data_IF_902624283979
#
_entry.id   IF_902624283979
#
_cell.length_a   1.000
_cell.length_b   1.000
_cell.length_c   1.000
_cell.angle_alpha   90.00
_cell.angle_beta   90.00
_cell.angle_gamma   90.00
#
_symmetry.space_group_name_H-M   'P 1'
#
loop_
_entity.id
_entity.type
_entity.pdbx_description
1 polymer ?
#
# COMPACT_ATOMS: atom_id res chain seq x y z
N UNK A 1 2.09 -9.08 -4.15
CA UNK A 1 2.40 -8.10 -4.45
C UNK A 1 1.27 -7.23 -5.51
N UNK A 2 1.60 -7.78 -6.66
CA UNK A 2 0.68 -7.03 -7.96
C UNK A 2 -0.32 -6.66 -7.78
N UNK A 3 -1.15 -8.19 -7.50
CA UNK A 3 -2.73 -8.68 -6.90
C UNK A 3 -3.18 -7.38 -6.20
N UNK A 4 -2.62 -7.37 -4.69
CA UNK A 4 -3.10 -5.91 -4.38
C UNK A 4 -3.13 -4.89 -4.77
N UNK A 5 -1.79 -4.51 -5.68
CA UNK A 5 -1.73 -3.11 -6.44
C UNK A 5 -2.57 -2.68 -7.08
N UNK A 6 -3.42 -3.74 -7.62
CA UNK A 6 -4.62 -3.19 -8.47
C UNK A 6 -5.78 -2.94 -7.51
N UNK A 7 -5.70 -3.24 -6.62
CA UNK A 7 -7.08 -2.84 -5.70
C UNK A 7 -6.93 -1.46 -4.97
N UNK A 8 -7.99 -0.32 -4.87
CA UNK A 8 -7.66 0.77 -4.35
C UNK A 8 -7.84 0.90 -2.85
N UNK A 9 -6.37 1.37 -2.28
CA UNK A 9 -6.54 1.05 -1.14
C UNK A 9 -5.86 -0.18 -0.42
N UNK A 10 -5.77 -1.16 -0.74
CA UNK A 10 -4.61 -2.03 -0.61
C UNK A 10 -3.45 -2.01 -1.23
N UNK A 11 -2.29 -2.14 -0.32
CA UNK A 11 -0.57 -1.62 -1.35
C UNK A 11 -0.26 -3.43 -0.49
N UNK A 12 0.72 -3.67 -2.02
CA UNK A 12 1.62 -4.56 -2.24
C UNK A 12 2.41 -4.48 -1.31
N UNK A 13 2.72 -3.26 -0.44
CA UNK A 13 4.06 -3.44 0.59
C UNK A 13 2.70 -4.25 1.86
N UNK A 14 1.72 -4.20 1.70
CA UNK A 14 1.05 -4.92 2.95
C UNK A 14 1.22 -6.60 2.35
N UNK A 15 1.34 -7.10 1.67
CA UNK A 15 1.75 -8.59 1.14
C UNK A 15 3.04 -8.50 1.00
N UNK A 16 4.25 -7.70 0.93
CA UNK A 16 5.50 -7.87 1.33
C UNK A 16 5.49 -8.30 2.80
N UNK A 17 4.93 -7.31 3.12
CA UNK A 17 5.38 -7.79 4.82
C UNK A 17 4.58 -8.83 5.28
N UNK A 18 3.34 -9.46 4.79
CA UNK A 18 3.00 -10.65 5.73
C UNK A 18 3.65 -12.08 4.84
N UNK A 19 3.86 -12.00 3.43
CA UNK A 19 4.77 -12.80 3.32
C UNK A 19 6.25 -13.16 3.90
N UNK A 20 6.54 -11.59 4.53
CA UNK A 20 8.07 -11.85 5.52
C UNK A 20 9.16 -11.57 4.77
N UNK A 21 8.90 -10.77 3.33
CA UNK A 21 9.97 -10.46 2.56
C UNK A 21 10.31 -8.94 2.60
N UNK A 22 9.29 -7.92 3.18
CA UNK A 22 9.35 -6.72 3.87
C UNK A 22 10.67 -6.29 3.82
N UNK A 23 11.34 -6.32 4.94
CA UNK A 23 12.62 -6.23 5.40
C UNK A 23 13.29 -6.48 4.15
N UNK A 24 13.58 -7.55 3.43
CA UNK A 24 14.34 -7.86 2.25
C UNK A 24 14.37 -6.85 1.26
N UNK A 25 13.19 -6.43 1.08
CA UNK A 25 12.85 -5.20 0.06
C UNK A 25 13.10 -3.93 0.30
N UNK A 26 13.71 -3.54 1.48
CA UNK A 26 13.67 -2.66 1.71
C UNK A 26 15.10 -2.29 1.83
N UNK A 27 15.45 -3.34 2.65
CA UNK A 27 16.81 -3.52 2.38
C UNK A 27 17.80 -3.48 1.00
N UNK A 28 16.85 -4.07 0.21
CA UNK A 28 17.31 -4.28 -1.30
C UNK A 28 17.47 -2.69 -1.82
N UNK A 29 16.75 -2.09 -1.86
CA UNK A 29 15.81 -0.90 -1.87
C UNK A 29 16.99 0.40 -2.05
N UNK A 30 17.06 0.20 -0.43
CA UNK A 30 18.20 1.03 0.57
C UNK A 30 19.87 1.04 0.26
N UNK A 31 20.14 -0.28 -1.14
CA UNK A 31 21.27 -0.42 -1.40
C UNK A 31 21.54 0.03 -2.64
N UNK A 32 20.41 0.81 -3.60
CA UNK A 32 20.16 1.59 -4.50
C UNK A 32 20.88 3.19 -4.34
N UNK A 33 22.13 2.84 -4.20
CA UNK A 33 22.99 4.18 -3.56
C UNK A 33 23.90 4.56 -4.65
N UNK A 34 25.08 5.82 -4.31
CA UNK A 34 26.15 6.27 -4.75
C UNK A 34 26.98 4.91 -4.59
N UNK A 35 27.31 4.60 -3.96
CA UNK A 35 28.35 2.87 -3.89
C UNK A 35 27.56 1.93 -4.78
N UNK A 36 26.65 1.44 -4.89
CA UNK A 36 26.10 0.74 -6.08
C UNK A 36 26.39 1.08 -7.60
N UNK A 37 26.56 2.56 -7.74
CA UNK A 37 26.85 3.11 -8.64
C UNK A 37 28.88 2.76 -8.77
N UNK A 38 29.29 3.20 -7.76
CA UNK A 38 30.94 2.64 -7.91
C UNK A 38 30.77 1.04 -7.81
N UNK A 39 30.23 0.61 -7.43
CA UNK A 39 30.83 -0.95 -7.74
C UNK A 39 30.12 -1.45 -9.25
N UNK A 40 29.16 -0.77 -9.99
CA UNK A 40 28.81 -1.25 -10.82
C UNK A 40 29.96 -0.73 -12.18
N UNK A 41 30.57 0.62 -11.56
CA UNK A 41 31.57 0.90 -12.31
C UNK A 41 33.34 0.60 -11.80
N UNK A 42 33.27 0.07 -11.08
CA UNK A 42 34.99 -0.83 -10.73
C UNK A 42 34.96 -2.35 -10.88
N UNK A 43 33.64 -2.99 -10.61
CA UNK A 43 33.56 -3.91 -10.17
C UNK A 43 32.45 -4.46 -11.55
N UNK A 44 31.58 -4.08 -11.95
CA UNK A 44 31.52 -4.23 -12.80
C UNK A 44 29.97 -5.37 -12.65
N UNK A 45 28.88 -5.48 -14.15
CA UNK A 45 28.07 -5.54 -13.68
C UNK A 45 27.38 -6.48 -12.98
N UNK A 46 28.18 -7.82 -12.82
CA UNK A 46 27.74 -9.00 -12.04
C UNK A 46 28.10 -8.70 -10.74
N UNK A 47 29.01 -8.20 -9.75
CA UNK A 47 29.10 -7.24 -9.07
C UNK A 47 27.72 -6.27 -7.91
N UNK A 48 27.49 -5.86 -9.31
CA UNK A 48 26.19 -4.60 -9.42
C UNK A 48 25.20 -5.08 -8.75
N UNK A 49 25.23 -6.40 -9.83
CA UNK A 49 23.30 -7.25 -9.62
C UNK A 49 23.45 -7.92 -8.09
N UNK A 50 24.64 -8.67 -7.78
CA UNK A 50 24.90 -9.52 -6.27
C UNK A 50 25.02 -7.93 -5.09
N UNK A 51 25.19 -6.96 -5.26
CA UNK A 51 24.96 -5.91 -4.35
C UNK A 51 23.86 -5.61 -4.25
N UNK A 52 23.02 -5.18 -5.45
CA UNK A 52 21.52 -4.52 -5.14
C UNK A 52 20.51 -5.92 -4.97
N UNK A 53 21.48 -7.27 -5.18
CA UNK A 53 19.81 -8.28 -5.02
C UNK A 53 19.12 -8.34 -6.01
N UNK A 54 19.66 -8.26 -7.40
CA UNK A 54 18.91 -8.24 -8.22
C UNK A 54 17.95 -9.25 -8.93
N UNK A 55 18.21 -10.08 -8.55
CA UNK A 55 18.22 -11.62 -8.44
C UNK A 55 16.40 -11.50 -8.02
N UNK A 56 16.15 -10.92 -6.84
CA UNK A 56 15.60 -10.35 -5.84
C UNK A 56 14.51 -9.75 -6.73
N UNK A 57 14.68 -8.44 -7.09
CA UNK A 57 13.94 -7.96 -7.82
C UNK A 57 13.53 -8.16 -8.87
N UNK A 58 14.22 -8.92 -9.96
CA UNK A 58 13.53 -9.47 -10.66
C UNK A 58 12.54 -10.57 -10.57
N UNK A 59 12.71 -11.27 -9.74
CA UNK A 59 11.37 -12.21 -9.40
C UNK A 59 10.19 -11.29 -8.94
N UNK A 60 10.08 -10.52 -7.86
CA UNK A 60 9.36 -9.54 -7.69
C UNK A 60 8.89 -8.70 -9.18
N UNK A 61 9.40 -8.18 -9.76
CA UNK A 61 9.01 -7.55 -10.47
C UNK A 61 8.07 -8.09 -11.60
N UNK A 62 8.64 -9.37 -11.96
CA UNK A 62 8.04 -10.31 -12.65
C UNK A 62 6.79 -10.70 -12.09
N UNK A 63 6.82 -10.74 -10.93
CA UNK A 63 5.78 -11.93 -10.07
C UNK A 63 4.30 -10.70 -10.50
N UNK A 64 4.93 -8.76 -9.94
CA UNK A 64 4.15 -7.84 -10.05
C UNK A 64 3.56 -8.04 -11.38
N UNK A 65 4.38 -7.53 -12.37
CA UNK A 65 3.94 -7.53 -14.08
C UNK A 65 3.28 -8.88 -14.16
N UNK A 66 3.44 -9.87 -13.69
CA UNK A 66 2.47 -10.79 -14.22
C UNK A 66 1.15 -10.68 -13.50
N UNK A 67 1.08 -10.56 -12.32
CA UNK A 67 -0.25 -10.11 -11.59
C UNK A 67 -0.96 -9.11 -11.77
N UNK A 68 -0.38 -8.18 -12.30
CA UNK A 68 -1.16 -7.29 -13.20
C UNK A 68 -1.65 -6.75 -14.32
N UNK A 69 -0.82 -7.59 -14.95
CA UNK A 69 -1.44 -8.67 -16.46
C UNK A 69 -2.65 -9.19 -16.59
N UNK A 70 -2.42 -10.24 -15.88
CA UNK A 70 -3.61 -11.23 -15.41
C UNK A 70 -4.73 -11.12 -14.76
N UNK A 71 -4.72 -10.23 -13.73
CA UNK A 71 -5.41 -10.23 -12.28
C UNK A 71 -6.12 -8.58 -12.75
N UNK A 72 -6.07 -7.93 -13.66
CA UNK A 72 -6.21 -6.45 -13.24
C UNK A 72 -7.76 -6.23 -14.07
N UNK A 73 -8.10 -6.98 -15.19
CA UNK A 73 -9.30 -7.21 -15.73
C UNK A 73 -10.43 -8.22 -14.40
N UNK A 74 -9.63 -8.99 -13.76
CA UNK A 74 -10.92 -9.59 -13.17
C UNK A 74 -11.08 -8.70 -11.98
N UNK A 75 -9.87 -7.66 -11.19
CA UNK A 75 -10.30 -7.03 -10.67
C UNK A 75 -10.98 -5.83 -10.80
N UNK A 76 -10.93 -5.22 -11.99
CA UNK A 76 -11.92 -4.33 -12.19
C UNK A 76 -13.18 -5.01 -12.41
N UNK A 77 -13.62 -6.11 -13.08
CA UNK A 77 -15.04 -6.48 -12.65
C UNK A 77 -15.32 -7.06 -11.51
N UNK A 78 -14.69 -7.49 -10.36
CA UNK A 78 -15.07 -7.66 -9.24
C UNK A 78 -15.63 -6.60 -8.54
N UNK A 79 -14.65 -5.58 -8.46
CA UNK A 79 -14.92 -4.22 -7.66
C UNK A 79 -15.95 -3.71 -8.42
N UNK A 80 -16.70 -3.41 -9.73
CA UNK A 80 -17.62 -2.90 -9.86
C UNK A 80 -18.60 -3.28 -10.21
N UNK A 81 -18.75 -5.18 -9.81
CA UNK A 81 -19.82 -5.40 -9.80
C UNK A 81 -20.12 -5.90 -8.34
N UNK A 82 -19.50 -6.82 -7.53
CA UNK A 82 -19.18 -6.89 -6.08
C UNK A 82 -17.86 -6.54 -5.40
N UNK A 83 -18.57 -5.14 -5.13
CA UNK A 83 -17.10 -4.73 -4.24
C UNK A 83 -17.20 -5.19 -2.77
N UNK A 84 -18.59 -5.45 -2.06
CA UNK A 84 -18.39 -5.79 -0.94
C UNK A 84 -17.85 -7.21 -0.89
N UNK A 85 -17.87 -8.27 -1.35
CA UNK A 85 -16.90 -9.66 -1.45
C UNK A 85 -15.75 -9.18 -2.12
N UNK A 86 -14.92 -8.28 -2.47
CA UNK A 86 -13.52 -7.52 -2.68
C UNK A 86 -13.01 -6.83 -1.36
N UNK A 87 -13.61 -6.06 -0.97
CA UNK A 87 -13.46 -5.85 -0.04
C UNK A 87 -12.95 -6.45 1.91
N UNK A 88 -14.30 -7.35 1.49
CA UNK A 88 -14.55 -8.53 2.82
C UNK A 88 -13.53 -9.34 3.13
N UNK A 89 -13.01 -9.52 1.81
CA UNK A 89 -11.73 -10.47 1.46
C UNK A 89 -10.53 -10.03 1.84
N UNK A 90 -10.25 -8.47 1.53
CA UNK A 90 -9.27 -7.51 1.69
C UNK A 90 -9.33 -7.70 3.34
N UNK A 91 -10.39 -7.06 3.92
CA UNK A 91 -10.37 -6.67 5.38
C UNK A 91 -10.51 -7.36 6.12
N UNK A 92 -10.18 -9.00 5.85
CA UNK A 92 -9.77 -10.47 6.64
C UNK A 92 -8.64 -10.47 6.84
N UNK A 93 -8.13 -10.38 5.37
CA UNK A 93 -6.75 -10.73 5.00
C UNK A 93 -6.20 -9.12 5.91
N UNK A 94 -6.62 -8.07 5.89
CA UNK A 94 -5.72 -7.04 7.00
C UNK A 94 -5.72 -7.08 8.40
N UNK A 95 -6.87 -8.04 8.98
CA UNK A 95 -7.41 -8.11 10.22
C UNK A 95 -6.20 -9.62 10.32
N UNK A 96 -6.17 -10.25 9.97
CA UNK A 96 -4.72 -11.76 9.99
C UNK A 96 -3.45 -10.87 9.99
N UNK A 97 -3.45 -9.90 9.21
CA UNK A 97 -1.92 -9.08 8.87
C UNK A 97 -1.40 -8.54 10.24
N UNK A 98 -2.24 -7.93 10.77
CA UNK A 98 -2.20 -7.17 12.08
C UNK A 98 -2.00 -8.02 13.41
N UNK A 99 -2.84 -9.72 13.24
CA UNK A 99 -2.47 -10.48 14.28
C UNK A 99 -0.90 -10.52 14.18
N UNK A 100 -0.54 -11.30 13.22
CA UNK A 100 0.74 -11.85 12.40
C UNK A 100 1.93 -10.44 13.32
N UNK A 101 2.11 -9.21 12.96
CA UNK A 101 2.83 -8.66 13.49
C UNK A 101 2.35 -8.16 14.66
N UNK A 102 1.53 -8.22 15.51
CA UNK A 102 1.80 -8.67 16.89
C UNK A 102 2.70 -9.29 17.52
N UNK A 103 2.66 -10.40 16.85
CA UNK A 103 3.76 -11.51 17.20
C UNK A 103 5.06 -10.95 16.94
N UNK A 104 5.39 -10.04 15.94
CA UNK A 104 7.08 -9.52 15.60
C UNK A 104 7.27 -8.29 16.97
N UNK A 105 6.32 -8.11 17.91
CA UNK A 105 6.72 -7.28 18.83
C UNK A 105 6.84 -7.98 20.34
N UNK A 106 8.40 -8.43 20.21
CA UNK A 106 8.88 -8.64 21.57
C UNK A 106 8.02 -8.39 22.62
N UNK A 107 8.48 -7.44 22.64
CA UNK A 107 8.59 -6.37 24.37
C UNK A 107 7.30 -5.52 23.96
N UNK A 108 5.98 -5.11 24.50
CA UNK A 108 4.93 -4.97 24.55
C UNK A 108 5.36 -3.68 26.06
N UNK A 109 5.78 -2.46 25.71
CA UNK A 109 6.30 -1.22 26.45
C UNK A 109 4.88 -0.33 26.34
N UNK A 110 4.81 0.91 27.13
CA UNK A 110 4.40 1.87 26.89
C UNK A 110 4.83 2.67 25.73
N UNK A 111 5.73 2.50 25.62
CA UNK A 111 6.04 3.72 24.02
C UNK A 111 5.63 2.55 22.73
N UNK A 112 5.63 1.40 23.30
CA UNK A 112 5.46 0.66 21.43
C UNK A 112 3.47 0.37 21.65
N UNK A 113 2.88 0.28 22.42
CA UNK A 113 1.70 1.02 22.88
C UNK A 113 1.15 2.46 22.26
N UNK A 114 1.72 3.41 22.71
CA UNK A 114 1.92 4.50 22.24
C UNK A 114 2.03 4.94 20.65
N UNK A 115 2.81 4.10 20.33
CA UNK A 115 3.63 4.23 18.79
C UNK A 115 2.44 3.75 18.01
N UNK A 116 2.08 2.93 18.46
CA UNK A 116 0.80 1.71 18.01
C UNK A 116 -0.76 2.60 17.68
N UNK A 117 -0.75 3.31 18.12
CA UNK A 117 -1.96 4.21 18.73
C UNK A 117 -1.91 5.67 18.04
N UNK A 118 -0.68 6.05 17.97
CA UNK A 118 -0.31 7.34 17.02
C UNK A 118 -0.27 6.45 15.78
N UNK A 119 0.53 5.61 15.48
CA UNK A 119 0.45 5.37 13.54
C UNK A 119 -1.04 5.11 13.59
N UNK A 120 -1.96 4.31 14.20
CA UNK A 120 -3.14 3.94 13.84
C UNK A 120 -3.86 4.83 13.65
N UNK A 121 -3.90 6.03 14.74
CA UNK A 121 -4.80 7.59 14.66
C UNK A 121 -4.06 8.27 13.51
N UNK A 122 -3.07 8.20 13.00
CA UNK A 122 -2.63 8.96 11.70
C UNK A 122 -3.32 8.41 10.49
N UNK A 123 -2.71 7.01 10.86
CA UNK A 123 -3.08 6.19 9.24
C UNK A 123 -4.84 6.39 9.21
N UNK A 124 -5.72 6.32 10.18
CA UNK A 124 -7.02 6.77 10.01
C UNK A 124 -7.35 8.38 9.48
N UNK A 125 -6.97 9.12 10.30
CA UNK A 125 -7.16 11.02 10.33
C UNK A 125 -7.07 10.67 8.29
N UNK A 126 -6.28 10.38 7.77
CA UNK A 126 -5.87 10.01 6.50
C UNK A 126 -6.83 9.35 5.83
N UNK A 127 -7.22 8.41 6.01
CA UNK A 127 -8.53 7.68 5.06
C UNK A 127 -9.99 8.48 5.21
N UNK A 128 -9.87 9.69 6.46
CA UNK A 128 -11.25 10.22 6.33
C UNK A 128 -11.05 11.62 5.97
N UNK A 129 -9.52 12.22 5.74
CA UNK A 129 -9.87 13.32 5.24
C UNK A 129 -10.28 13.46 3.87
N UNK A 130 -11.22 14.32 3.72
CA UNK A 130 -11.33 14.78 2.47
C UNK A 130 -10.71 14.72 1.12
N UNK A 131 -10.80 14.82 -0.03
CA UNK A 131 -9.82 15.20 -0.86
C UNK A 131 -9.45 16.75 -1.10
N UNK A 132 -8.60 17.25 -1.82
CA UNK A 132 -8.06 18.20 -1.44
C UNK A 132 -8.13 18.65 -3.00
N UNK A 133 -9.83 18.99 -2.95
CA UNK A 133 -10.10 19.15 -4.82
C UNK A 133 -9.67 20.43 -5.11
N UNK A 134 -8.56 21.05 -5.72
CA UNK A 134 -8.13 22.00 -5.89
C UNK A 134 -7.31 21.78 -7.38
N UNK A 135 -7.80 22.26 -8.66
CA UNK A 135 -7.33 21.91 -10.25
C UNK A 135 -5.40 21.89 -10.26
N UNK A 136 -5.76 21.51 -11.74
CA UNK A 136 -4.42 21.01 -11.78
C UNK A 136 -3.31 21.69 -11.67
N UNK A 137 -2.42 21.76 -10.29
CA UNK A 137 -1.14 21.95 -9.87
C UNK A 137 -0.38 21.70 -10.29
N UNK A 138 0.18 22.55 -11.45
CA UNK A 138 1.41 22.09 -12.77
C UNK A 138 2.91 22.48 -11.69
N UNK A 139 2.60 23.15 -10.51
CA UNK A 139 3.94 23.16 -9.88
C UNK A 139 5.08 22.38 -9.61
N UNK A 140 6.06 23.25 -9.97
CA UNK A 140 7.20 21.92 -10.38
C UNK A 140 7.47 21.00 -8.54
N UNK A 141 7.08 21.86 -7.69
CA UNK A 141 7.87 21.50 -6.55
C UNK A 141 6.74 20.41 -5.97
N UNK A 142 5.05 21.02 -6.29
CA UNK A 142 4.22 19.94 -5.84
C UNK A 142 4.46 18.69 -6.64
N UNK A 143 4.10 18.65 -7.63
CA UNK A 143 4.46 17.71 -8.44
C UNK A 143 5.77 16.46 -8.14
N UNK A 144 6.77 16.91 -7.76
CA UNK A 144 8.13 16.70 -7.05
C UNK A 144 7.76 15.83 -5.60
N UNK A 145 6.54 16.39 -5.02
CA UNK A 145 6.39 16.10 -3.96
C UNK A 145 5.52 15.08 -3.61
N UNK A 146 4.19 15.10 -4.47
CA UNK A 146 3.28 14.17 -4.95
C UNK A 146 4.39 12.41 -5.24
N UNK A 147 4.88 12.80 -5.91
CA UNK A 147 5.76 11.71 -6.48
C UNK A 147 6.52 10.87 -5.48
N UNK A 148 7.12 11.76 -4.32
CA UNK A 148 8.17 11.84 -3.36
C UNK A 148 6.82 10.72 -2.28
N UNK A 149 5.56 11.31 -2.08
CA UNK A 149 4.63 11.07 -1.06
C UNK A 149 4.06 9.56 -1.43
N UNK A 150 3.69 9.75 -2.54
CA UNK A 150 3.00 8.65 -3.34
C UNK A 150 3.74 7.41 -3.04
N UNK A 151 5.31 7.12 -3.11
CA UNK A 151 5.58 6.18 -3.19
C UNK A 151 6.06 5.72 -2.12
N UNK A 152 5.81 6.48 -1.05
CA UNK A 152 6.11 6.26 0.74
C UNK A 152 5.03 5.64 0.85
N UNK A 153 4.03 6.38 0.53
CA UNK A 153 2.94 5.73 0.89
C UNK A 153 2.45 4.14 0.28
N UNK A 154 3.11 4.31 -0.89
CA UNK A 154 3.37 2.48 -1.63
C UNK A 154 3.72 1.82 -0.90
N UNK A 155 4.68 1.98 -0.72
CA UNK A 155 5.59 0.94 0.75
C UNK A 155 5.33 0.92 2.08
N UNK A 156 4.65 1.64 2.59
CA UNK A 156 3.74 1.14 4.00
C UNK A 156 2.67 0.75 3.28
N UNK A 157 2.72 -0.50 4.65
CA UNK A 157 1.32 -1.42 4.86
C UNK A 157 0.19 -0.65 4.83
N UNK A 158 -0.90 -0.80 4.38
CA UNK A 158 -2.42 -0.49 4.37
C UNK A 158 -2.62 1.00 3.85
N UNK A 159 -1.48 1.59 3.25
CA UNK A 159 -2.08 3.11 2.16
C UNK A 159 -1.65 2.70 0.67
N UNK A 160 -1.99 2.57 -0.59
CA UNK A 160 -1.97 3.11 -1.46
C UNK A 160 -1.40 4.59 -1.85
N UNK A 161 -0.79 4.29 -3.00
CA UNK A 161 0.24 5.59 -3.49
C UNK A 161 -0.83 6.26 -3.94
N UNK A 162 -2.01 5.88 -5.06
CA UNK A 162 -2.69 6.23 -5.81
C UNK A 162 -3.45 7.08 -4.98
N UNK A 163 -4.00 6.69 -4.03
CA UNK A 163 -4.86 7.29 -3.06
C UNK A 163 -4.55 8.46 -2.58
N UNK A 164 -2.99 8.35 -2.03
CA UNK A 164 -2.64 9.50 -1.67
C UNK A 164 -2.49 10.51 -2.55
N UNK A 165 -2.18 10.59 -4.06
CA UNK A 165 -2.64 11.38 -5.31
C UNK A 165 -3.76 11.45 -5.48
N UNK A 166 -4.78 11.27 -4.98
CA UNK A 166 -6.29 11.55 -5.08
C UNK A 166 -6.47 12.71 -3.82
N UNK A 167 -5.77 12.35 -2.59
CA UNK A 167 -5.75 12.97 -1.35
C UNK A 167 -4.94 14.18 -1.45
N UNK A 168 -4.50 14.69 -2.36
CA UNK A 168 -3.72 15.72 -2.57
C UNK A 168 -4.12 16.20 -3.92
N UNK A 169 -5.47 16.00 -4.54
CA UNK A 169 -5.59 16.49 -5.67
C UNK A 169 -5.14 16.14 -6.83
N UNK A 170 -3.75 15.60 -7.17
CA UNK A 170 -2.44 15.08 -8.29
C UNK A 170 -2.79 14.48 -9.02
N UNK A 171 -3.96 13.30 -9.15
CA UNK A 171 -4.24 11.88 -9.49
C UNK A 171 -4.64 12.25 -11.15
N UNK A 172 -5.37 13.25 -11.31
CA UNK A 172 -5.67 13.45 -12.35
C UNK A 172 -4.62 13.99 -13.39
N UNK A 173 -4.14 15.13 -12.66
CA UNK A 173 -2.69 15.60 -13.27
C UNK A 173 -1.62 14.49 -13.84
N UNK A 174 -1.58 13.49 -12.88
CA UNK A 174 -0.20 12.93 -13.30
C UNK A 174 -0.58 11.18 -14.47
N UNK A 175 -2.02 11.16 -14.19
CA UNK A 175 -2.60 10.65 -14.88
C UNK A 175 -2.66 10.96 -16.62
N UNK A 176 -3.23 12.26 -16.77
CA UNK A 176 -3.11 13.08 -17.53
C UNK A 176 -1.79 13.32 -18.27
N UNK A 177 -0.77 13.56 -17.33
CA UNK A 177 0.37 13.60 -18.20
C UNK A 177 0.82 12.16 -18.51
N UNK A 178 0.67 11.31 -18.00
CA UNK A 178 1.35 9.70 -18.41
C UNK A 178 0.16 9.46 -19.64
N UNK A 179 -1.44 10.13 -20.08
CA UNK A 179 -1.97 9.58 -21.08
C UNK A 179 -1.34 10.23 -22.39
N UNK A 180 -0.99 11.75 -22.29
CA UNK A 180 -0.94 13.11 -23.21
C UNK A 180 0.97 12.96 -23.56
N UNK A 181 1.66 12.10 -22.70
CA UNK A 181 3.14 11.75 -22.71
C UNK A 181 3.85 13.19 -22.53
N UNK A 182 3.20 14.29 -21.62
CA UNK A 182 3.75 15.26 -21.16
C UNK A 182 4.66 14.87 -20.25
N UNK A 183 6.18 14.63 -20.85
CA UNK A 183 7.48 14.47 -20.16
C UNK A 183 8.08 15.25 -18.88
N UNK A 184 7.86 16.09 -18.86
CA UNK A 184 8.03 17.18 -17.94
C UNK A 184 7.33 16.62 -16.48
N UNK A 185 5.98 16.64 -16.35
CA UNK A 185 5.39 16.19 -15.56
C UNK A 185 5.82 14.61 -14.91
N UNK A 186 5.87 13.81 -15.94
CA UNK A 186 6.46 12.58 -15.97
C UNK A 186 7.93 12.20 -15.14
N UNK A 187 8.77 13.31 -15.59
CA UNK A 187 10.09 13.37 -15.04
C UNK A 187 10.03 13.73 -13.39
N UNK A 188 9.07 14.83 -13.54
CA UNK A 188 9.49 15.57 -12.40
C UNK A 188 9.03 14.72 -11.13
N UNK A 189 7.83 14.18 -11.50
CA UNK A 189 7.13 13.19 -10.63
C UNK A 189 8.24 12.07 -10.14
N UNK A 190 8.55 11.50 -11.75
CA UNK A 190 9.36 10.42 -11.19
C UNK A 190 10.71 10.83 -10.48
N UNK A 191 11.34 11.48 -10.46
CA UNK A 191 12.46 12.22 -9.26
C UNK A 191 11.85 12.12 -8.50
N UNK A 192 10.94 12.85 -8.21
CA UNK A 192 10.39 12.77 -6.80
C UNK A 192 10.08 11.41 -5.89
N UNK A 193 9.56 10.26 -7.08
CA UNK A 193 9.23 9.07 -6.66
C UNK A 193 10.45 8.80 -6.23
N UNK A 194 11.95 8.79 -6.80
CA UNK A 194 13.16 7.97 -6.87
C UNK A 194 13.48 8.45 -5.28
N UNK A 195 13.91 9.82 -5.63
CA UNK A 195 13.73 10.57 -4.24
C UNK A 195 13.57 10.13 -3.22
N UNK A 196 12.21 9.73 -2.64
CA UNK A 196 11.02 9.00 -1.90
C UNK A 196 11.55 7.76 -1.47
N UNK A 197 11.50 7.15 -2.65
CA UNK A 197 11.76 5.39 -1.96
C UNK A 197 13.15 5.15 -1.96
N UNK A 198 14.47 5.95 -2.02
CA UNK A 198 15.32 5.86 -1.84
C UNK A 198 15.90 6.36 -0.34
N UNK A 199 15.01 7.58 -0.15
CA UNK A 199 15.31 8.35 1.43
C UNK A 199 14.60 7.33 2.28
N UNK A 200 13.56 7.21 2.01
CA UNK A 200 12.14 6.22 3.12
C UNK A 200 13.04 5.22 3.45
N UNK A 201 13.65 4.29 2.46
CA UNK A 201 13.54 3.20 2.52
C UNK A 201 15.07 3.45 3.29
N UNK A 202 15.79 3.86 3.12
CA UNK A 202 17.15 4.02 4.36
C UNK A 202 16.75 4.25 5.91
N UNK A 203 15.40 5.32 5.54
CA UNK A 203 14.77 5.44 6.86
C UNK A 203 14.45 4.11 8.02
N UNK A 204 13.76 3.80 7.07
CA UNK A 204 13.06 2.82 7.72
C UNK A 204 13.85 0.92 8.29
N UNK A 205 14.60 1.07 7.10
CA UNK A 205 16.11 0.19 7.65
C UNK A 205 16.58 0.53 8.67
N UNK A 206 16.95 1.75 9.09
CA UNK A 206 17.52 1.86 10.23
C UNK A 206 16.44 1.90 11.48
N UNK A 207 15.21 2.27 10.95
CA UNK A 207 14.23 1.97 11.91
C UNK A 207 14.07 0.36 12.48
N UNK A 208 14.34 -0.23 11.84
CA UNK A 208 14.15 -1.98 11.61
C UNK A 208 15.42 -1.89 12.35
N UNK A 209 17.12 -1.82 12.11
CA UNK A 209 18.10 -1.57 12.55
C UNK A 209 18.47 -1.57 14.23
N UNK A 210 17.46 -0.12 14.27
CA UNK A 210 17.88 0.37 15.56
C UNK A 210 16.50 0.20 17.04
N UNK A 211 15.23 0.81 16.03
CA UNK A 211 13.92 0.40 16.79
C UNK A 211 13.24 -0.83 16.25
N UNK A 212 13.34 -2.02 16.07
CA UNK A 212 12.96 -3.01 15.63
C UNK A 212 11.37 -3.28 16.50
N UNK A 213 10.90 -3.50 17.90
CA UNK A 213 9.83 -3.54 18.34
C UNK A 213 9.15 -2.04 17.80
N UNK A 214 9.75 -1.05 18.16
CA UNK A 214 8.95 0.42 18.04
C UNK A 214 8.49 0.16 16.23
N UNK A 215 9.27 0.04 15.38
CA UNK A 215 8.88 0.09 14.09
C UNK A 215 7.78 -0.76 13.45
N UNK A 216 8.09 -2.40 14.13
CA UNK A 216 6.73 -3.20 13.89
C UNK A 216 5.94 -2.80 14.80
N UNK A 217 5.33 -2.02 15.90
CA UNK A 217 4.08 -1.59 16.66
C UNK A 217 3.87 -0.71 15.90
N UNK A 218 4.32 0.18 15.04
CA UNK A 218 4.13 1.51 14.09
C UNK A 218 3.61 0.82 13.13
N UNK A 219 4.45 0.44 12.47
CA UNK A 219 3.64 -0.46 10.86
C UNK A 219 2.43 -1.27 11.57
N UNK A 220 2.00 -1.77 12.48
CA UNK A 220 0.76 -2.21 13.19
C UNK A 220 -0.19 -1.76 13.45
N UNK A 221 -0.14 -0.47 14.08
CA UNK A 221 -0.44 0.67 14.11
C UNK A 221 -1.19 1.45 13.13
N UNK A 222 -0.48 1.12 12.12
CA UNK A 222 -0.60 1.97 10.56
C UNK A 222 -1.46 1.08 10.17
N UNK A 223 -1.24 -0.41 9.59
CA UNK A 223 -2.67 -1.16 9.32
C UNK A 223 -4.08 -0.93 9.95
N UNK A 224 -4.00 -0.81 11.64
CA UNK A 224 -5.45 -1.03 12.22
C UNK A 224 -5.72 -0.08 11.82
N UNK A 225 -5.24 1.42 11.66
CA UNK A 225 -5.69 2.87 11.21
C UNK A 225 -6.45 2.57 9.74
N UNK A 226 -5.82 1.90 8.79
CA UNK A 226 -6.33 2.04 7.26
C UNK A 226 -7.43 0.77 7.02
N UNK A 227 -7.52 -0.13 8.13
CA UNK A 227 -8.84 -0.99 8.30
C UNK A 227 -9.93 0.19 7.54
N UNK A 228 -10.08 1.16 7.89
CA UNK A 228 -11.19 1.75 7.39
C UNK A 228 -11.53 1.96 5.95
N UNK A 229 -9.82 2.33 5.22
CA UNK A 229 -9.85 2.00 3.85
C UNK A 229 -10.72 0.92 3.22
N UNK A 230 -10.72 -0.25 4.14
CA UNK A 230 -11.12 -1.72 3.38
C UNK A 230 -12.35 -1.85 3.70
N UNK A 231 -13.14 -0.82 4.76
CA UNK A 231 -14.08 -1.54 5.35
C UNK A 231 -15.01 -1.99 4.06
N UNK A 232 -16.01 -3.21 4.20
CA UNK A 232 -17.11 -3.19 3.18
C UNK A 232 -18.23 -2.33 2.65
N UNK A 233 -18.53 -1.91 3.66
CA UNK A 233 -20.00 -1.41 3.21
C UNK A 233 -19.59 0.39 3.79
N UNK A 234 -19.61 1.20 2.09
CA UNK A 234 -19.27 2.69 2.16
C UNK A 234 -20.53 3.41 1.52
N UNK A 235 -20.32 4.37 1.86
CA UNK A 235 -21.11 5.45 1.29
C UNK A 235 -20.33 6.41 0.50
N UNK A 236 -21.02 6.46 -0.62
CA UNK A 236 -20.53 7.80 -1.99
C UNK A 236 -20.84 9.04 -1.48
N UNK A 237 -19.70 10.11 -1.18
CA UNK A 237 -19.87 10.80 -0.86
C UNK A 237 -19.59 12.64 -1.59
N UNK A 238 -18.39 12.26 -2.99
CA UNK A 238 -18.19 12.41 -3.90
C UNK A 238 -17.72 11.51 -4.79
N UNK A 239 -18.12 12.07 -5.95
CA UNK A 239 -17.64 11.68 -7.11
C UNK A 239 -17.19 12.56 -7.98
N UNK A 240 -16.28 12.22 -9.11
CA UNK A 240 -15.56 12.66 -10.15
C UNK A 240 -16.63 13.16 -11.18
N UNK A 241 -16.52 15.01 -11.33
CA UNK A 241 -17.97 15.33 -12.43
C UNK A 241 -17.33 14.21 -13.82
N UNK A 242 -15.88 14.18 -14.53
CA UNK A 242 -15.22 13.76 -15.40
C UNK A 242 -15.51 12.53 -15.80
N UNK A 243 -15.15 11.48 -15.16
CA UNK A 243 -15.50 10.55 -14.94
C UNK A 243 -16.62 9.53 -14.24
N UNK A 244 -16.89 9.72 -13.23
CA UNK A 244 -17.89 9.19 -12.17
C UNK A 244 -17.24 8.23 -11.42
N UNK A 245 -15.92 8.30 -11.01
CA UNK A 245 -15.23 7.92 -9.94
C UNK A 245 -15.15 8.26 -9.13
N UNK A 246 -15.17 7.25 -7.86
CA UNK A 246 -15.15 7.44 -6.72
C UNK A 246 -14.01 8.38 -5.88
N UNK A 247 -14.32 9.71 -5.42
CA UNK A 247 -13.54 10.15 -5.16
C UNK A 247 -13.06 10.56 -3.52
N UNK A 248 -14.86 10.24 -2.95
CA UNK A 248 -14.51 10.72 -1.35
C UNK A 248 -15.86 9.56 -0.81
N UNK A 249 -15.31 8.75 -0.15
CA UNK A 249 -16.43 7.38 0.68
C UNK A 249 -16.16 7.95 2.39
N UNK A 250 -17.52 7.60 3.12
CA UNK A 250 -17.40 6.97 4.37
C UNK A 250 -17.87 5.75 4.77
N UNK A 251 -17.08 4.96 5.88
CA UNK A 251 -17.54 3.45 6.18
C UNK A 251 -18.67 3.87 6.67
N UNK A 252 -19.75 3.14 6.60
CA UNK A 252 -20.85 3.05 7.07
C UNK A 252 -21.54 1.43 8.05
N UNK A 253 -22.46 1.23 8.76
CA UNK A 253 -22.78 0.40 9.04
C UNK A 253 -23.85 -0.83 7.97
N UNK A 254 -23.82 -2.04 8.29
CA UNK A 254 -24.44 -2.51 7.04
C UNK A 254 -25.68 -2.26 6.96
N UNK A 255 -26.36 -2.34 8.03
CA UNK A 255 -28.10 -1.52 7.92
C UNK A 255 -28.28 -0.15 7.44
N UNK A 256 -27.35 0.84 7.89
CA UNK A 256 -27.07 2.31 6.64
C UNK A 256 -26.93 2.20 5.88
N UNK A 257 -26.22 0.95 5.50
CA UNK A 257 -25.76 1.20 4.11
C UNK A 257 -27.27 0.85 2.65
N UNK A 258 -27.53 -0.38 3.69
CA UNK A 258 -28.79 -1.00 3.17
C UNK A 258 -29.81 0.02 2.59
N UNK A 259 -30.24 1.16 3.83
CA UNK A 259 -30.94 2.37 3.51
C UNK A 259 -30.82 3.34 2.50
N UNK A 260 -29.18 3.71 2.72
CA UNK A 260 -28.67 4.37 1.52
C UNK A 260 -28.92 3.91 0.24
N UNK A 261 -28.71 2.89 0.04
CA UNK A 261 -28.25 1.92 -1.36
C UNK A 261 -29.24 1.46 -2.26
N UNK A 262 -30.29 1.11 -1.29
CA UNK A 262 -31.32 0.18 -1.26
C UNK A 262 -31.17 -1.25 -1.59
N UNK A 263 -29.40 -1.32 -1.84
CA UNK A 263 -29.10 -3.17 -1.98
C UNK A 263 -28.74 -3.77 -0.93
N UNK A 264 -28.74 -5.02 -0.90
CA UNK A 264 -28.88 -6.14 0.04
C UNK A 264 -26.87 -5.72 0.57
N UNK A 265 -26.69 -5.52 1.93
CA UNK A 265 -25.46 -5.44 2.70
C UNK A 265 -24.84 -6.93 2.52
N UNK A 266 -25.54 -7.89 2.27
CA UNK A 266 -24.51 -9.44 2.17
C UNK A 266 -24.12 -9.51 3.05
N UNK A 267 -24.23 -9.50 4.36
CA UNK A 267 -23.34 -9.44 5.66
C UNK A 267 -22.78 -11.07 5.89
N UNK A 268 -23.40 -12.01 5.67
CA UNK A 268 -22.99 -13.19 5.61
C UNK A 268 -21.65 -13.89 4.87
N UNK A 269 -22.46 -13.21 3.27
CA UNK A 269 -20.91 -13.41 2.52
C UNK A 269 -19.68 -12.48 2.86
N UNK A 270 -20.47 -11.49 3.07
CA UNK A 270 -18.80 -10.78 3.92
C UNK A 270 -18.12 -11.75 5.22
N UNK A 271 -19.24 -11.83 5.69
CA UNK A 271 -17.89 -12.39 6.85
C UNK A 271 -17.38 -13.56 5.98
N UNK A 272 -18.26 -14.81 6.04
CA UNK A 272 -17.74 -15.70 5.05
C UNK A 272 -16.84 -15.27 4.26
N UNK A 273 -16.31 -14.56 2.75
CA UNK A 273 -15.22 -14.10 2.68
C UNK A 273 -13.94 -13.37 3.55
N UNK A 274 -14.14 -12.49 4.72
CA UNK A 274 -13.61 -11.98 5.35
C UNK A 274 -12.62 -12.99 5.92
N UNK A 275 -13.19 -13.94 6.45
CA UNK A 275 -12.85 -15.55 6.96
C UNK A 275 -11.71 -16.29 6.05
N UNK A 276 -12.38 -16.43 4.56
CA UNK A 276 -11.65 -16.75 3.73
C UNK A 276 -9.83 -16.05 3.41
N UNK A 277 -10.41 -15.09 3.66
CA UNK A 277 -9.26 -13.68 3.51
C UNK A 277 -8.31 -13.95 4.88
N UNK A 278 -8.86 -14.01 5.72
CA UNK A 278 -7.88 -14.38 7.10
C UNK A 278 -7.09 -15.57 7.08
N UNK A 279 -8.19 -16.60 6.45
CA UNK A 279 -7.48 -18.07 6.37
C UNK A 279 -5.86 -18.14 5.44
N UNK A 280 -6.43 -17.40 4.43
CA UNK A 280 -5.02 -17.16 3.65
C UNK A 280 -4.00 -16.92 4.29
N UNK A 281 -3.73 -15.75 5.16
CA UNK A 281 -2.71 -15.57 5.61
C UNK A 281 -2.53 -16.00 6.36
N UNK A 282 -3.04 -16.68 6.97
CA UNK A 282 -2.49 -17.98 8.32
C UNK A 282 -1.98 -19.04 7.38
N UNK A 283 -2.47 -19.63 6.40
CA UNK A 283 -1.94 -20.68 5.68
C UNK A 283 -0.51 -20.34 5.18
N UNK A 284 -0.16 -18.88 4.63
CA UNK A 284 1.03 -18.75 4.29
C UNK A 284 1.86 -18.47 4.78
N UNK A 285 1.17 -17.77 6.55
CA UNK A 285 2.28 -17.46 7.77
C UNK A 285 3.12 -19.00 7.88
N UNK A 286 1.90 -20.36 7.85
CA UNK A 286 2.53 -21.46 8.27
C UNK A 286 3.12 -22.13 7.56
N UNK A 287 3.25 -22.04 6.45
CA UNK A 287 4.00 -22.28 5.41
C UNK A 287 5.31 -21.71 5.31
N UNK A 288 5.29 -20.38 5.56
CA UNK A 288 6.63 -19.81 5.44
C UNK A 288 7.42 -20.54 6.67
N UNK A 289 6.66 -20.70 7.82
CA UNK A 289 7.58 -21.39 9.26
C UNK A 289 7.81 -22.43 9.02
N UNK A 290 7.64 -23.50 8.10
CA UNK A 290 7.44 -24.98 7.98
C UNK A 290 9.18 -25.04 7.23
N UNK A 291 9.62 -23.71 6.61
CA UNK A 291 10.46 -23.41 5.36
C UNK A 291 11.96 -22.82 6.26
N UNK A 292 11.16 -22.54 7.71
CA UNK A 292 12.83 -22.12 8.05
C UNK A 292 13.23 -23.08 9.34
N UNK A 293 12.83 -24.04 9.50
CA UNK A 293 12.49 -25.12 10.37
C UNK A 293 13.69 -26.28 9.86
#
# INVERSE_FOLDING_TARGET
>A
MGAADVVPGVSGGTIAFISGIYEELISSISKINLQALKVLTQEGIVAFWKYINGSFFLALLMGIGISIISLAKVMKFLLENHPIIVWSFFFGLMVASVLFLMKEIERWNFGSIMVMLLAGAIAYIITVIPPLVNGSNENVFFIFLCGALAICAMILPGISGAFILVLLGAYHTVLDALSSWNFKIILIFGIGALTGILSFSKALKWLFAKYRNLTFAGLTGFIIGSLNKVWPWKETLQTDPLNGSVIHERSVLPSTFEMITHNDAQVVTALLLAIVGFFVIYGIEKWSNLQKS
#
